data_IF_092895564479
#
_entry.id   IF_092895564479
#
_cell.length_a   1.000
_cell.length_b   1.000
_cell.length_c   1.000
_cell.angle_alpha   90.00
_cell.angle_beta   90.00
_cell.angle_gamma   90.00
#
_symmetry.space_group_name_H-M   'P 1'
#
loop_
_entity.id
_entity.type
_entity.pdbx_description
1 polymer ?
#
# COMPACT_ATOMS: atom_id res chain seq x y z
N UNK A 1 -38.91 42.30 43.32
CA UNK A 1 -39.25 43.54 42.68
C UNK A 1 -37.59 44.24 42.23
N UNK A 2 -38.16 44.71 41.37
CA UNK A 2 -37.79 46.09 40.70
C UNK A 2 -36.60 46.48 41.28
N UNK A 3 -35.62 47.63 40.78
CA UNK A 3 -35.67 48.19 39.13
C UNK A 3 -34.11 48.37 38.97
N UNK A 4 -33.19 48.69 38.20
CA UNK A 4 -32.88 50.55 37.24
C UNK A 4 -32.16 49.69 36.15
N UNK A 5 -33.23 50.52 35.24
CA UNK A 5 -32.54 50.79 33.69
C UNK A 5 -31.57 51.76 33.18
N UNK A 6 -31.26 51.86 32.22
CA UNK A 6 -30.08 53.32 31.29
C UNK A 6 -28.82 53.11 31.25
N UNK A 7 -28.06 52.96 30.51
CA UNK A 7 -28.35 53.20 28.88
C UNK A 7 -27.46 54.41 28.97
N UNK A 8 -26.51 53.88 27.59
CA UNK A 8 -25.97 55.46 26.97
C UNK A 8 -25.09 54.56 25.51
N UNK A 9 -25.86 54.99 24.47
CA UNK A 9 -25.40 54.97 22.81
C UNK A 9 -24.25 55.76 22.40
N UNK A 10 -23.77 55.26 21.91
CA UNK A 10 -22.09 56.40 20.88
C UNK A 10 -21.07 55.67 20.98
N UNK A 11 -20.48 55.13 19.58
CA UNK A 11 -20.64 55.71 18.07
C UNK A 11 -20.06 54.68 17.31
N UNK A 12 -20.57 55.06 15.97
CA UNK A 12 -19.77 54.42 14.76
C UNK A 12 -17.83 54.34 14.69
N UNK A 13 -17.06 53.74 14.36
CA UNK A 13 -15.94 54.17 13.20
C UNK A 13 -16.18 53.01 12.46
N UNK A 14 -16.38 52.77 11.43
CA UNK A 14 -16.23 52.12 10.07
C UNK A 14 -14.66 51.80 9.55
N UNK A 15 -13.96 50.72 9.62
CA UNK A 15 -12.85 51.21 8.97
C UNK A 15 -13.19 49.03 8.14
N UNK A 16 -13.43 49.15 6.63
CA UNK A 16 -13.00 48.22 6.17
C UNK A 16 -12.01 47.66 5.91
N UNK A 17 -11.86 46.53 5.92
CA UNK A 17 -10.36 45.53 5.34
C UNK A 17 -10.32 45.42 3.88
N UNK A 18 -9.63 46.69 3.24
CA UNK A 18 -9.43 46.58 1.80
C UNK A 18 -9.00 45.13 0.90
N UNK A 19 -9.49 44.75 -0.32
CA UNK A 19 -9.03 44.10 -0.79
C UNK A 19 -7.36 44.24 -1.84
N UNK A 20 -6.18 43.07 -1.45
CA UNK A 20 -5.28 43.43 -2.49
C UNK A 20 -5.61 43.25 -3.33
N UNK A 21 -5.36 44.01 -4.87
CA UNK A 21 -5.59 43.40 -6.37
C UNK A 21 -5.09 42.69 -6.82
N UNK A 22 -5.65 41.80 -7.70
CA UNK A 22 -5.43 41.37 -9.04
C UNK A 22 -4.66 42.01 -9.87
N UNK A 23 -3.45 41.66 -10.44
CA UNK A 23 -2.97 42.07 -11.65
C UNK A 23 -1.35 41.16 -12.22
N UNK A 24 -1.46 41.03 -13.51
CA UNK A 24 -1.61 39.99 -14.34
C UNK A 24 -0.89 38.72 -14.94
N UNK A 25 -1.20 38.10 -15.33
CA UNK A 25 -0.64 37.00 -16.32
C UNK A 25 -0.63 37.17 -17.82
N UNK A 26 0.71 37.18 -18.12
CA UNK A 26 1.17 35.92 -19.64
C UNK A 26 2.27 36.88 -20.32
N UNK A 27 2.77 36.52 -21.31
CA UNK A 27 3.11 35.75 -22.15
C UNK A 27 4.26 34.87 -22.60
N UNK A 28 4.29 34.02 -22.73
CA UNK A 28 4.96 32.84 -24.21
C UNK A 28 6.09 33.32 -25.20
N UNK A 29 6.58 32.03 -25.24
CA UNK A 29 7.35 31.18 -26.59
C UNK A 29 8.89 30.99 -26.07
N UNK A 30 9.90 30.21 -26.55
CA UNK A 30 9.36 29.57 -27.83
C UNK A 30 11.04 28.47 -27.63
N UNK A 31 10.50 26.72 -27.77
CA UNK A 31 10.74 26.00 -29.25
C UNK A 31 12.47 25.18 -29.48
N UNK A 32 12.53 24.11 -29.57
CA UNK A 32 13.59 23.15 -30.05
C UNK A 32 14.93 22.73 -29.86
N UNK A 33 15.34 22.15 -29.44
CA UNK A 33 15.96 21.41 -30.38
C UNK A 33 16.46 19.57 -30.08
N UNK A 34 16.20 18.70 -30.87
CA UNK A 34 16.62 17.19 -30.14
C UNK A 34 18.01 17.29 -31.11
N UNK A 35 19.25 16.68 -30.42
CA UNK A 35 20.04 15.49 -30.99
C UNK A 35 20.55 14.40 -30.61
N UNK A 36 20.41 13.66 -31.47
CA UNK A 36 20.81 12.07 -31.64
C UNK A 36 22.46 12.05 -31.62
N UNK A 37 22.76 10.93 -31.09
CA UNK A 37 24.45 10.52 -31.20
C UNK A 37 24.00 9.12 -30.94
N UNK A 38 24.35 8.14 -31.91
CA UNK A 38 24.94 7.18 -31.94
C UNK A 38 26.40 6.88 -31.95
N UNK A 39 26.87 5.09 -32.22
CA UNK A 39 28.25 5.38 -32.21
C UNK A 39 28.46 4.59 -30.77
N UNK A 40 29.07 3.13 -31.32
CA UNK A 40 30.09 2.47 -31.30
C UNK A 40 31.35 2.40 -30.80
N UNK A 41 31.97 1.08 -29.84
CA UNK A 41 32.13 -0.15 -30.47
C UNK A 41 33.35 -0.28 -29.24
N UNK A 42 33.12 -1.92 -28.86
CA UNK A 42 34.27 -2.58 -28.65
C UNK A 42 34.06 -4.17 -28.83
N UNK A 43 34.73 -4.62 -30.02
CA UNK A 43 34.86 -5.80 -30.11
C UNK A 43 36.23 -6.46 -28.76
N UNK A 44 36.50 -7.51 -28.91
CA UNK A 44 36.70 -9.25 -29.66
C UNK A 44 36.72 -10.41 -28.90
N UNK A 45 36.47 -11.08 -29.77
CA UNK A 45 36.61 -12.57 -29.29
C UNK A 45 38.04 -12.83 -28.93
N UNK A 46 38.24 -14.17 -28.33
CA UNK A 46 39.54 -14.88 -28.84
C UNK A 46 38.97 -16.61 -28.16
N UNK A 47 39.83 -17.12 -29.33
CA UNK A 47 38.99 -18.37 -29.46
C UNK A 47 40.17 -19.84 -29.11
N UNK A 48 39.94 -20.74 -28.54
CA UNK A 48 40.26 -22.08 -28.93
C UNK A 48 41.73 -22.54 -28.22
N UNK A 49 42.77 -24.09 -27.99
CA UNK A 49 41.45 -25.35 -28.57
C UNK A 49 41.13 -25.86 -27.49
N UNK A 50 40.61 -27.08 -27.81
CA UNK A 50 40.35 -28.73 -28.31
C UNK A 50 41.45 -29.23 -26.90
N UNK A 51 40.39 -30.49 -26.25
CA UNK A 51 40.76 -31.56 -25.80
C UNK A 51 39.42 -32.88 -25.98
N UNK A 52 39.46 -33.77 -26.79
CA UNK A 52 38.30 -34.72 -27.27
C UNK A 52 37.89 -35.62 -26.53
N UNK A 53 36.52 -35.98 -26.29
CA UNK A 53 35.67 -37.20 -26.09
C UNK A 53 34.19 -36.81 -26.75
N UNK A 54 33.75 -38.14 -27.90
CA UNK A 54 32.55 -38.17 -27.87
C UNK A 54 32.46 -39.66 -27.55
N UNK A 55 31.17 -40.26 -27.74
CA UNK A 55 29.94 -39.80 -27.47
C UNK A 55 29.30 -41.22 -26.37
N UNK A 56 28.18 -41.26 -25.62
CA UNK A 56 26.97 -42.15 -25.64
C UNK A 56 26.18 -41.84 -24.48
N UNK A 57 24.95 -42.15 -25.02
CA UNK A 57 23.50 -42.23 -24.62
C UNK A 57 22.96 -41.41 -23.55
N UNK A 58 21.71 -41.15 -23.99
CA UNK A 58 20.50 -41.19 -24.01
C UNK A 58 19.85 -40.16 -22.40
N UNK A 59 19.60 -39.29 -22.76
CA UNK A 59 17.34 -38.85 -22.41
C UNK A 59 17.24 -39.68 -20.90
N UNK A 60 17.34 -38.31 -19.92
CA UNK A 60 16.13 -38.12 -18.70
C UNK A 60 16.32 -37.00 -18.52
N UNK A 61 15.65 -35.73 -19.14
CA UNK A 61 15.44 -34.56 -18.84
C UNK A 61 13.87 -34.61 -17.90
N UNK A 62 13.95 -35.42 -16.77
CA UNK A 62 12.97 -35.13 -15.34
C UNK A 62 12.99 -33.19 -15.36
N UNK A 63 12.40 -32.22 -15.39
CA UNK A 63 12.14 -31.21 -15.12
C UNK A 63 11.93 -31.18 -13.64
N UNK A 64 13.23 -30.73 -12.56
CA UNK A 64 12.90 -31.17 -11.65
C UNK A 64 11.58 -30.26 -11.19
N UNK A 65 10.70 -30.83 -10.13
CA UNK A 65 9.43 -30.26 -9.36
C UNK A 65 9.98 -28.85 -9.13
N UNK A 66 8.37 -27.71 -9.37
CA UNK A 66 8.98 -26.12 -8.88
C UNK A 66 9.50 -26.89 -7.51
N UNK A 67 10.25 -25.92 -6.97
CA UNK A 67 10.94 -25.95 -5.85
C UNK A 67 9.01 -25.65 -4.66
N UNK A 68 9.03 -26.84 -3.50
CA UNK A 68 8.34 -26.69 -2.56
C UNK A 68 8.12 -24.97 -2.18
N UNK A 69 7.36 -24.41 -2.22
CA UNK A 69 7.10 -22.88 -1.00
C UNK A 69 7.51 -23.29 -0.07
N UNK A 70 9.06 -23.60 0.29
CA UNK A 70 9.78 -23.39 1.96
C UNK A 70 8.85 -22.38 3.03
N UNK A 71 8.41 -23.95 3.64
CA UNK A 71 7.47 -23.73 4.74
C UNK A 71 7.57 -22.40 5.63
N UNK A 72 8.20 -21.76 5.34
CA UNK A 72 7.75 -19.80 6.02
C UNK A 72 7.49 -19.15 5.47
N UNK A 73 6.54 -19.85 3.78
CA UNK A 73 5.59 -18.78 3.62
C UNK A 73 4.13 -19.08 4.59
N UNK A 74 3.39 -19.98 4.46
CA UNK A 74 2.23 -20.10 4.58
C UNK A 74 1.61 -18.97 6.41
N UNK A 75 2.01 -17.49 6.04
CA UNK A 75 0.99 -16.62 6.80
C UNK A 75 -0.19 -17.22 7.12
N UNK A 76 -0.49 -16.90 8.45
CA UNK A 76 -2.24 -17.98 8.51
C UNK A 76 -3.09 -16.78 8.09
N UNK A 77 -4.06 -17.41 7.25
CA UNK A 77 -5.21 -16.68 6.87
C UNK A 77 -4.87 -16.20 5.10
N UNK A 78 -4.20 -16.90 4.72
CA UNK A 78 -3.67 -16.99 3.44
C UNK A 78 -4.73 -17.99 2.30
N UNK A 79 -5.46 -17.71 1.56
CA UNK A 79 -5.87 -19.01 1.43
C UNK A 79 -5.92 -18.78 -0.56
N UNK A 80 -5.79 -17.63 -0.85
CA UNK A 80 -6.09 -17.46 -2.39
C UNK A 80 -4.78 -17.60 -2.79
N UNK A 81 -4.21 -17.49 -4.26
CA UNK A 81 -2.91 -17.45 -4.91
C UNK A 81 -2.08 -16.44 -4.68
N UNK A 82 -0.64 -16.34 -4.40
CA UNK A 82 0.07 -15.25 -4.35
C UNK A 82 0.46 -14.62 -5.85
N UNK A 83 0.27 -13.47 -6.37
CA UNK A 83 0.26 -12.68 -7.77
C UNK A 83 2.09 -11.93 -7.41
N UNK A 84 2.67 -11.81 -8.14
CA UNK A 84 3.34 -10.80 -8.13
C UNK A 84 3.05 -9.26 -7.95
N UNK A 85 3.24 -8.35 -7.43
CA UNK A 85 3.00 -7.64 -7.29
C UNK A 85 3.97 -6.31 -8.14
N UNK A 86 3.50 -5.61 -8.88
CA UNK A 86 3.41 -4.59 -9.51
C UNK A 86 2.83 -3.52 -8.78
N UNK A 87 3.54 -2.49 -8.82
CA UNK A 87 3.19 -1.00 -8.07
C UNK A 87 3.65 -0.17 -9.37
N UNK A 88 4.13 -0.44 -10.46
CA UNK A 88 3.57 0.08 -11.39
C UNK A 88 2.06 0.09 -12.12
N UNK A 89 1.44 1.52 -12.26
CA UNK A 89 0.21 1.71 -13.10
C UNK A 89 0.53 1.29 -14.79
N UNK A 90 0.88 0.05 -14.34
CA UNK A 90 0.95 -0.74 -15.75
C UNK A 90 -0.47 -1.88 -15.96
N UNK A 91 -1.11 -1.43 -17.25
CA UNK A 91 -0.76 -0.69 -17.93
C UNK A 91 -1.50 0.88 -17.44
N UNK A 92 -1.08 1.35 -17.87
CA UNK A 92 -1.67 3.32 -17.76
C UNK A 92 -2.59 3.50 -18.99
N UNK A 93 -3.90 3.68 -18.41
CA UNK A 93 -4.75 4.39 -19.28
C UNK A 93 -4.43 5.32 -20.03
N UNK A 94 -4.97 5.61 -21.18
CA UNK A 94 -4.44 6.18 -22.12
C UNK A 94 -5.51 7.74 -22.04
N UNK A 95 -5.03 8.74 -21.64
CA UNK A 95 -6.48 9.77 -21.90
C UNK A 95 -7.28 9.94 -22.67
N UNK A 96 -8.38 9.87 -22.42
CA UNK A 96 -9.61 10.33 -23.37
C UNK A 96 -9.18 11.51 -24.83
N UNK A 97 -9.21 10.92 -26.10
CA UNK A 97 -8.91 11.82 -27.08
C UNK A 97 -10.08 11.82 -27.64
N UNK A 98 -10.89 12.69 -28.43
CA UNK A 98 -12.03 12.75 -28.92
C UNK A 98 -11.62 12.72 -30.30
N UNK A 99 -12.83 12.89 -30.96
CA UNK A 99 -12.27 12.55 -32.20
C UNK A 99 -11.24 14.21 -33.00
N UNK A 100 -10.62 13.64 -34.29
CA UNK A 100 -9.89 14.65 -34.33
C UNK A 100 -10.74 16.25 -35.18
N UNK A 101 -10.19 17.15 -34.33
CA UNK A 101 -10.96 18.58 -34.42
C UNK A 101 -12.48 18.62 -33.72
N UNK A 102 -12.77 17.50 -32.83
CA UNK A 102 -14.02 18.23 -31.70
C UNK A 102 -13.02 17.66 -30.07
N UNK A 103 -13.32 18.96 -29.76
CA UNK A 103 -13.32 18.63 -28.33
C UNK A 103 -14.23 17.66 -27.42
N UNK A 104 -14.16 16.50 -26.96
CA UNK A 104 -15.19 15.71 -26.37
C UNK A 104 -14.57 15.50 -25.15
N UNK A 105 -15.31 16.29 -24.45
CA UNK A 105 -15.24 15.95 -22.76
C UNK A 105 -16.47 15.01 -21.89
N UNK A 106 -15.56 13.66 -21.87
CA UNK A 106 -16.65 12.75 -21.11
C UNK A 106 -16.79 13.38 -19.63
N UNK A 107 -17.91 12.95 -19.39
CA UNK A 107 -18.30 13.05 -18.08
C UNK A 107 -17.55 12.50 -16.99
N UNK A 108 -17.57 12.86 -15.69
CA UNK A 108 -17.24 12.24 -14.44
C UNK A 108 -17.21 10.40 -14.51
N UNK A 109 -18.74 10.53 -13.98
CA UNK A 109 -19.08 9.06 -14.17
C UNK A 109 -18.50 8.25 -15.45
N UNK A 110 -18.65 8.61 -16.76
CA UNK A 110 -18.07 8.09 -18.20
C UNK A 110 -16.39 7.95 -17.63
N UNK A 111 -15.84 8.33 -17.09
CA UNK A 111 -13.99 8.25 -17.13
C UNK A 111 -14.34 7.29 -16.14
N UNK A 112 -14.90 7.43 -14.81
CA UNK A 112 -14.87 6.05 -13.41
C UNK A 112 -15.29 5.51 -14.04
N UNK A 113 -16.09 4.86 -14.94
CA UNK A 113 -17.00 3.42 -15.44
C UNK A 113 -15.66 3.04 -16.65
N UNK A 114 -14.92 3.44 -17.45
CA UNK A 114 -14.16 3.54 -18.31
C UNK A 114 -12.88 2.93 -17.41
N UNK A 115 -12.71 3.49 -16.29
CA UNK A 115 -11.43 3.26 -15.09
C UNK A 115 -12.07 1.90 -14.73
N UNK A 116 -12.76 1.56 -14.06
CA UNK A 116 -13.32 0.88 -13.70
C UNK A 116 -13.58 -0.36 -14.45
N UNK A 117 -13.67 -0.65 -15.49
CA UNK A 117 -13.87 -1.53 -16.47
C UNK A 117 -12.23 -1.82 -16.58
N UNK A 118 -11.39 -0.87 -17.59
CA UNK A 118 -10.25 -0.80 -17.39
C UNK A 118 -9.33 -1.70 -16.20
N UNK A 119 -9.67 -1.26 -14.68
CA UNK A 119 -9.17 -1.98 -14.19
C UNK A 119 -9.18 -3.85 -13.65
N UNK A 120 -10.40 -3.34 -13.73
CA UNK A 120 -11.60 -5.16 -14.14
C UNK A 120 -11.23 -6.17 -15.01
N UNK A 121 -10.55 -5.29 -16.19
CA UNK A 121 -9.74 -6.43 -17.38
C UNK A 121 -8.09 -6.72 -17.09
N UNK A 122 -7.68 -5.59 -16.71
CA UNK A 122 -6.09 -5.76 -16.32
C UNK A 122 -5.75 -6.49 -15.23
N UNK A 123 -5.33 -7.34 -15.27
CA UNK A 123 -4.79 -8.48 -13.96
C UNK A 123 -3.56 -7.82 -12.87
N UNK A 124 -2.72 -6.98 -14.08
CA UNK A 124 -1.41 -6.72 -13.52
C UNK A 124 -1.82 -5.21 -12.87
N UNK A 125 -3.01 -4.51 -13.04
CA UNK A 125 -3.41 -3.18 -12.42
C UNK A 125 -3.26 -3.20 -10.94
N UNK A 126 -2.79 -2.24 -10.47
CA UNK A 126 -2.49 -1.94 -8.55
C UNK A 126 -3.78 -2.53 -7.69
N UNK A 127 -5.23 -1.44 -8.49
CA UNK A 127 -6.54 -1.91 -7.94
C UNK A 127 -7.20 -3.27 -8.64
N UNK A 128 -6.87 -3.60 -9.25
CA UNK A 128 -7.88 -4.69 -10.23
C UNK A 128 -8.79 -5.91 -8.83
N UNK A 129 -8.26 -6.12 -8.09
CA UNK A 129 -8.67 -6.64 -7.50
C UNK A 129 -9.81 -6.38 -6.49
N UNK A 130 -9.75 -4.89 -6.17
CA UNK A 130 -10.74 -4.13 -5.80
C UNK A 130 -11.89 -3.88 -6.68
N UNK A 131 -11.75 -3.77 -8.11
CA UNK A 131 -13.03 -3.30 -8.76
C UNK A 131 -13.55 -4.47 -9.25
N UNK A 132 -12.66 -5.76 -9.03
CA UNK A 132 -13.15 -7.51 -9.07
C UNK A 132 -14.40 -7.37 -8.13
N UNK A 133 -13.83 -7.52 -6.65
CA UNK A 133 -14.78 -7.37 -5.55
C UNK A 133 -15.60 -6.61 -5.63
N UNK A 134 -15.74 -5.08 -5.99
CA UNK A 134 -16.79 -4.39 -6.14
C UNK A 134 -17.56 -4.85 -6.74
N UNK A 135 -17.64 -5.43 -8.21
CA UNK A 135 -18.25 -5.29 -9.42
C UNK A 135 -18.74 -7.22 -8.83
N UNK A 136 -18.83 -7.98 -8.08
CA UNK A 136 -19.24 -8.82 -8.06
C UNK A 136 -20.40 -9.07 -6.60
N UNK A 137 -20.32 -7.30 -6.08
CA UNK A 137 -21.43 -6.96 -5.19
C UNK A 137 -21.24 -8.35 -3.85
N UNK A 138 -22.04 -7.61 -2.53
CA UNK A 138 -21.71 -8.90 -1.09
C UNK A 138 -21.80 -9.95 -1.02
N UNK A 139 -22.36 -10.43 -2.26
CA UNK A 139 -22.94 -12.18 -2.21
C UNK A 139 -22.36 -12.59 -3.24
N UNK A 140 -21.13 -12.31 -4.07
CA UNK A 140 -20.01 -12.96 -5.01
C UNK A 140 -19.28 -13.79 -4.28
N UNK A 141 -19.18 -14.43 -5.12
CA UNK A 141 -17.90 -15.01 -4.92
C UNK A 141 -16.40 -14.35 -4.24
N UNK A 142 -15.78 -15.16 -3.27
CA UNK A 142 -14.63 -14.40 -2.80
C UNK A 142 -14.00 -14.08 -3.68
N UNK A 143 -13.24 -12.86 -3.53
CA UNK A 143 -12.09 -12.32 -4.08
C UNK A 143 -10.85 -12.27 -3.23
N UNK A 144 -9.40 -12.27 -3.82
CA UNK A 144 -8.30 -12.26 -2.80
C UNK A 144 -7.23 -11.43 -3.66
N UNK A 145 -6.48 -10.80 -2.64
CA UNK A 145 -5.84 -9.61 -3.14
C UNK A 145 -4.57 -10.46 -3.59
N UNK A 146 -3.55 -9.37 -3.95
CA UNK A 146 -2.35 -10.05 -4.34
C UNK A 146 -1.61 -10.99 -3.76
N UNK A 147 -1.81 -10.97 -1.94
CA UNK A 147 -1.02 -11.35 -0.96
C UNK A 147 -2.00 -12.77 -0.82
N UNK A 148 -2.77 -12.90 -1.64
CA UNK A 148 -3.60 -14.32 -0.89
C UNK A 148 -4.67 -14.08 0.03
N UNK A 149 -4.86 -12.97 0.32
CA UNK A 149 -5.76 -12.41 1.70
C UNK A 149 -7.20 -12.32 0.98
N UNK A 150 -8.61 -12.91 1.24
CA UNK A 150 -10.18 -12.68 1.04
C UNK A 150 -9.90 -11.42 1.20
N UNK A 151 -10.65 -10.75 0.98
CA UNK A 151 -10.98 -9.08 0.57
C UNK A 151 -12.81 -9.43 1.30
N UNK A 152 -12.33 -7.92 2.24
CA UNK A 152 -13.73 -7.80 2.83
C UNK A 152 -14.66 -6.50 1.91
N UNK A 153 -15.84 -7.00 1.12
CA UNK A 153 -17.01 -6.74 -0.07
C UNK A 153 -17.23 -4.95 1.19
N UNK A 154 -17.38 -5.10 2.15
CA UNK A 154 -17.97 -3.85 2.61
C UNK A 154 -16.54 -2.78 2.83
N UNK A 155 -15.59 -3.39 3.24
CA UNK A 155 -14.20 -2.67 3.45
C UNK A 155 -14.32 -1.90 1.88
N UNK A 156 -14.27 -2.85 1.14
CA UNK A 156 -13.87 -2.67 -0.53
C UNK A 156 -14.89 -1.43 -0.79
N UNK A 157 -16.10 -1.85 -0.74
CA UNK A 157 -17.36 -1.09 -1.30
C UNK A 157 -17.32 0.85 -0.45
N UNK A 158 -16.99 0.90 0.77
CA UNK A 158 -16.62 1.65 1.26
C UNK A 158 -15.28 2.59 0.95
N UNK A 159 -14.33 2.03 0.50
CA UNK A 159 -13.13 2.20 -0.52
C UNK A 159 -13.77 3.01 -1.69
N UNK A 160 -14.18 2.09 -2.74
CA UNK A 160 -14.59 2.44 -3.73
C UNK A 160 -15.81 3.80 -4.16
N UNK A 161 -16.14 4.21 -2.44
CA UNK A 161 -17.22 5.46 -2.06
C UNK A 161 -16.79 6.25 -1.55
N UNK A 162 -16.01 7.27 -1.85
CA UNK A 162 -15.32 8.18 -0.87
C UNK A 162 -16.15 9.00 -0.40
N UNK A 163 -16.07 9.34 0.58
CA UNK A 163 -16.69 10.54 1.33
C UNK A 163 -16.22 11.64 1.23
N UNK A 164 -16.85 13.03 1.14
CA UNK A 164 -16.82 14.43 0.51
C UNK A 164 -15.71 14.47 1.56
N UNK A 165 -14.86 15.53 0.81
CA UNK A 165 -13.19 15.72 1.60
C UNK A 165 -13.71 16.63 3.14
N UNK A 166 -13.75 16.43 4.32
CA UNK A 166 -13.64 17.20 5.22
C UNK A 166 -12.51 17.41 6.08
N UNK A 167 -11.82 18.74 5.55
CA UNK A 167 -10.30 18.86 6.59
C UNK A 167 -10.49 18.70 8.00
N UNK A 168 -11.36 19.35 8.70
CA UNK A 168 -11.74 19.26 10.21
C UNK A 168 -11.42 17.90 10.54
N UNK A 169 -12.48 17.15 10.06
CA UNK A 169 -13.19 15.89 10.48
C UNK A 169 -11.58 15.00 10.29
N UNK A 170 -10.72 15.28 9.03
CA UNK A 170 -9.95 14.68 8.60
C UNK A 170 -8.28 14.80 9.77
N UNK A 171 -8.33 16.48 10.42
CA UNK A 171 -6.46 16.53 11.23
C UNK A 171 -7.55 15.99 12.47
N UNK A 172 -8.65 16.48 13.14
CA UNK A 172 -8.70 15.36 14.57
C UNK A 172 -8.90 14.36 14.56
N UNK A 173 -8.98 13.39 12.99
CA UNK A 173 -9.17 12.30 12.89
C UNK A 173 -7.78 11.36 13.11
N UNK A 174 -7.20 12.48 11.92
CA UNK A 174 -5.38 11.43 11.86
C UNK A 174 -5.24 11.86 13.36
N UNK A 175 -4.87 12.56 14.03
CA UNK A 175 -4.27 13.08 15.83
C UNK A 175 -4.30 11.80 16.52
N UNK A 176 -5.70 11.48 16.58
CA UNK A 176 -6.07 10.08 17.28
C UNK A 176 -5.54 9.17 16.70
N UNK A 177 -5.82 8.85 15.58
CA UNK A 177 -5.25 7.82 15.13
C UNK A 177 -3.75 7.19 14.82
N UNK A 178 -3.03 8.43 15.13
CA UNK A 178 -1.67 8.71 15.25
C UNK A 178 -1.45 8.25 16.89
N UNK A 179 -1.95 8.61 17.63
CA UNK A 179 -1.66 8.69 19.21
C UNK A 179 -2.20 7.02 19.48
N UNK A 180 -3.26 6.57 19.14
CA UNK A 180 -3.73 5.03 19.43
C UNK A 180 -2.65 4.29 18.74
N UNK A 181 -2.12 4.59 17.75
CA UNK A 181 -1.32 3.43 16.73
C UNK A 181 -0.13 3.62 17.56
N UNK A 182 0.71 4.46 17.80
CA UNK A 182 1.40 4.52 18.99
C UNK A 182 1.81 4.17 20.13
N UNK A 183 0.57 4.57 20.80
CA UNK A 183 0.24 3.71 22.19
C UNK A 183 0.06 2.11 21.90
N UNK A 184 -0.87 1.73 20.81
CA UNK A 184 -0.85 0.28 20.41
C UNK A 184 0.29 -0.35 20.10
N UNK A 185 1.62 0.63 19.69
CA UNK A 185 3.08 0.05 19.15
C UNK A 185 3.50 -0.14 20.60
N UNK A 186 3.46 0.94 21.42
CA UNK A 186 4.30 0.73 22.64
C UNK A 186 4.17 -0.42 23.80
N UNK A 187 2.82 -0.62 23.46
CA UNK A 187 1.99 -1.55 24.15
C UNK A 187 2.82 -3.24 23.23
N UNK A 188 2.57 -3.32 22.52
CA UNK A 188 3.55 -4.33 21.99
C UNK A 188 4.85 -4.54 22.01
N UNK A 189 5.32 -3.49 21.83
CA UNK A 189 7.30 -3.68 22.06
C UNK A 189 7.08 -4.08 23.55
N UNK A 190 6.49 -3.65 24.42
CA UNK A 190 6.71 -4.04 25.93
C UNK A 190 6.23 -5.17 26.26
N UNK A 191 5.54 -6.05 25.87
CA UNK A 191 4.99 -7.33 25.64
C UNK A 191 5.92 -8.24 24.92
N UNK A 192 6.38 -7.97 23.36
CA UNK A 192 7.51 -8.53 22.72
C UNK A 192 9.07 -8.77 23.31
N UNK A 193 9.13 -7.47 23.50
CA UNK A 193 10.83 -7.34 24.07
C UNK A 193 10.86 -8.06 25.44
N UNK A 194 12.14 -8.42 26.16
CA UNK A 194 12.93 -8.60 27.48
C UNK A 194 12.32 -7.13 28.12
N UNK A 195 12.31 -7.09 29.60
CA UNK A 195 12.41 -5.16 29.81
C UNK A 195 13.26 -4.25 29.54
N UNK A 196 13.37 -3.27 29.39
CA UNK A 196 14.17 -2.07 28.77
C UNK A 196 14.77 -2.38 27.86
N UNK A 197 14.37 -3.62 26.83
CA UNK A 197 15.37 -4.16 25.58
C UNK A 197 14.38 -3.81 24.80
N UNK A 198 13.36 -3.05 24.55
CA UNK A 198 12.29 -2.49 23.03
C UNK A 198 13.07 -1.27 22.98
N UNK A 199 13.18 -1.52 21.25
CA UNK A 199 13.85 0.18 20.90
C UNK A 199 13.52 1.07 20.95
N UNK A 200 14.06 2.39 20.82
CA UNK A 200 13.74 3.77 20.52
C UNK A 200 13.44 4.46 19.39
N UNK A 201 12.68 4.94 19.21
CA UNK A 201 12.24 6.37 18.01
C UNK A 201 12.00 5.51 16.58
N UNK A 202 12.51 5.92 15.86
CA UNK A 202 12.08 5.53 14.03
C UNK A 202 12.23 4.41 13.37
N UNK A 203 12.84 3.60 14.21
CA UNK A 203 13.32 2.05 13.75
C UNK A 203 11.73 1.16 14.26
N UNK A 204 11.00 1.47 14.82
CA UNK A 204 9.87 0.79 15.34
C UNK A 204 9.08 0.32 14.23
N UNK A 205 8.80 1.45 13.07
CA UNK A 205 7.50 1.63 11.93
C UNK A 205 7.37 0.38 11.18
N UNK A 206 8.78 -0.14 10.93
CA UNK A 206 9.32 -1.39 9.97
C UNK A 206 9.22 -2.96 11.09
N UNK A 207 9.58 -2.80 12.32
CA UNK A 207 9.63 -3.89 13.30
C UNK A 207 8.16 -4.19 13.72
N UNK A 208 7.64 -3.22 14.32
CA UNK A 208 5.86 -4.03 14.74
C UNK A 208 5.26 -4.84 13.12
N UNK A 209 5.76 -4.64 11.77
CA UNK A 209 5.26 -5.26 10.92
C UNK A 209 6.07 -7.32 11.33
N UNK A 210 6.70 -7.46 11.72
CA UNK A 210 7.95 -8.42 11.58
C UNK A 210 7.32 -9.00 13.42
N UNK A 211 7.15 -8.32 14.17
CA UNK A 211 6.70 -8.77 15.54
C UNK A 211 5.00 -9.30 15.61
N UNK A 212 4.56 -8.18 14.76
CA UNK A 212 3.01 -9.34 14.34
C UNK A 212 3.06 -10.15 13.04
N UNK A 213 4.44 -10.54 12.65
CA UNK A 213 4.35 -12.22 11.69
C UNK A 213 4.71 -13.05 12.52
N UNK A 214 5.56 -12.83 13.70
CA UNK A 214 6.13 -13.83 14.55
C UNK A 214 4.80 -14.09 15.67
N UNK A 215 4.05 -13.17 15.94
CA UNK A 215 3.00 -13.49 17.41
C UNK A 215 1.73 -14.04 15.98
N UNK A 216 1.63 -13.84 14.47
CA UNK A 216 0.38 -14.66 14.03
C UNK A 216 0.90 -15.88 13.75
N UNK A 217 2.26 -16.21 13.81
CA UNK A 217 2.78 -17.48 13.62
C UNK A 217 2.41 -18.36 14.53
N UNK A 218 2.73 -18.11 15.60
CA UNK A 218 2.49 -18.28 17.03
C UNK A 218 1.25 -19.30 17.53
N UNK A 219 0.52 -17.78 17.07
CA UNK A 219 -1.10 -17.81 17.43
C UNK A 219 -2.21 -18.66 16.32
N UNK A 220 -1.32 -19.03 15.11
CA UNK A 220 -2.05 -19.30 14.18
C UNK A 220 -3.08 -18.05 13.92
N UNK A 221 -2.93 -17.07 13.75
CA UNK A 221 -3.96 -16.09 13.83
C UNK A 221 -3.28 -15.34 12.66
N UNK A 222 -4.50 -14.50 11.42
CA UNK A 222 -4.25 -13.44 10.32
C UNK A 222 -3.09 -12.75 10.92
N UNK A 223 -2.47 -12.14 9.82
CA UNK A 223 -1.16 -11.16 10.43
C UNK A 223 -1.91 -9.99 10.64
N UNK A 224 -3.25 -9.39 9.51
CA UNK A 224 -3.81 -7.96 9.48
C UNK A 224 -5.12 -8.04 10.73
N UNK A 225 -4.86 -9.18 11.62
CA UNK A 225 -5.88 -9.09 12.61
C UNK A 225 -5.10 -9.05 13.91
N UNK A 226 -3.60 -9.12 13.95
CA UNK A 226 -3.28 -9.49 15.35
C UNK A 226 -3.32 -7.57 15.59
N UNK A 227 -3.15 -7.63 17.03
CA UNK A 227 -3.71 -6.45 17.69
C UNK A 227 -2.91 -7.06 19.24
N UNK A 228 -3.18 -5.34 20.19
CA UNK A 228 -2.61 -5.52 21.38
C UNK A 228 -3.10 -7.11 22.20
N UNK A 229 -4.60 -7.34 22.26
CA UNK A 229 -5.09 -8.34 22.50
C UNK A 229 -4.06 -10.03 22.40
N UNK A 230 -3.75 -9.99 21.31
CA UNK A 230 -2.77 -11.44 20.69
C UNK A 230 -1.87 -11.33 21.83
N UNK A 231 -0.86 -10.19 21.40
CA UNK A 231 0.17 -9.86 22.22
C UNK A 231 0.22 -10.70 23.57
N UNK A 232 -0.61 -10.16 24.41
CA UNK A 232 -1.11 -10.84 25.47
C UNK A 232 -1.67 -12.08 25.66
N UNK A 233 -2.33 -12.81 24.37
CA UNK A 233 -2.55 -14.36 24.97
C UNK A 233 -1.55 -14.70 24.27
N UNK A 234 0.07 -13.96 23.65
CA UNK A 234 0.85 -14.80 23.20
C UNK A 234 1.91 -14.82 24.49
N UNK A 235 1.97 -13.48 25.10
CA UNK A 235 2.52 -13.39 26.41
C UNK A 235 2.37 -14.67 27.50
N UNK A 236 0.41 -14.79 27.44
CA UNK A 236 0.21 -15.80 28.72
C UNK A 236 0.41 -17.60 27.71
N UNK A 237 0.81 -17.41 27.14
CA UNK A 237 1.04 -18.89 26.65
C UNK A 237 2.63 -18.99 26.49
N UNK A 238 3.46 -18.48 27.21
CA UNK A 238 5.06 -18.47 27.47
C UNK A 238 5.48 -18.22 26.33
N UNK A 239 5.26 -17.91 25.47
CA UNK A 239 6.12 -18.06 24.45
C UNK A 239 7.03 -16.71 24.86
N UNK A 240 8.97 -17.33 24.10
CA UNK A 240 9.95 -16.92 24.43
C UNK A 240 10.24 -15.08 23.94
N UNK A 241 10.19 -14.01 25.06
CA UNK A 241 10.44 -12.84 24.53
C UNK A 241 11.65 -12.90 23.66
N UNK A 242 11.70 -11.43 22.86
CA UNK A 242 12.96 -11.21 21.86
C UNK A 242 13.83 -10.23 22.95
N UNK A 243 15.11 -10.49 22.59
CA UNK A 243 16.06 -9.85 22.73
C UNK A 243 16.41 -8.70 21.64
N UNK A 244 16.82 -7.35 22.19
CA UNK A 244 17.44 -5.87 21.43
C UNK A 244 18.41 -6.93 20.22
N UNK A 245 18.32 -6.32 19.14
CA UNK A 245 18.93 -6.64 17.76
C UNK A 245 18.45 -8.00 17.11
N UNK A 246 17.52 -9.27 17.75
CA UNK A 246 17.24 -10.08 17.05
C UNK A 246 16.19 -9.77 15.62
N UNK A 247 15.98 -8.60 15.72
CA UNK A 247 15.10 -7.84 14.29
C UNK A 247 15.47 -6.29 13.82
N UNK A 248 17.02 -6.16 14.25
CA UNK A 248 18.00 -4.99 13.79
C UNK A 248 18.25 -4.94 12.25
N UNK A 249 18.73 -6.94 11.92
CA UNK A 249 18.87 -6.66 10.63
C UNK A 249 17.94 -8.04 9.93
N UNK A 250 16.87 -7.16 8.95
CA UNK A 250 15.96 -7.96 8.34
C UNK A 250 16.38 -7.85 6.81
N UNK A 251 16.33 -9.46 6.55
CA UNK A 251 17.00 -9.85 4.82
C UNK A 251 16.00 -9.36 3.86
N UNK A 252 16.46 -8.69 2.70
CA UNK A 252 15.69 -7.98 1.87
C UNK A 252 14.34 -8.56 1.63
N UNK A 253 14.20 -10.28 1.06
CA UNK A 253 13.50 -11.01 1.42
C UNK A 253 12.07 -11.08 1.95
N UNK A 254 12.63 -10.79 3.12
CA UNK A 254 11.39 -10.77 4.26
C UNK A 254 11.07 -9.31 4.23
N UNK A 255 11.56 -8.17 4.02
CA UNK A 255 11.32 -6.99 4.28
C UNK A 255 10.27 -6.30 2.62
N UNK A 256 10.42 -7.28 1.70
CA UNK A 256 9.60 -7.48 0.78
C UNK A 256 8.15 -8.12 0.63
N UNK A 257 7.99 -9.58 1.49
CA UNK A 257 7.39 -9.98 2.41
C UNK A 257 6.38 -9.21 3.19
N UNK A 258 6.91 -8.42 4.22
CA UNK A 258 6.25 -7.29 4.63
C UNK A 258 5.51 -6.58 4.13
N UNK A 259 6.34 -5.71 2.80
CA UNK A 259 5.64 -4.63 2.67
C UNK A 259 4.03 -5.79 1.24
N UNK A 260 4.80 -6.76 1.25
CA UNK A 260 3.17 -7.62 0.78
C UNK A 260 1.91 -7.45 1.68
N UNK A 261 2.37 -7.89 2.96
CA UNK A 261 1.43 -7.84 3.98
C UNK A 261 0.74 -6.90 4.31
N UNK A 262 1.47 -5.94 4.20
CA UNK A 262 1.54 -4.31 4.84
C UNK A 262 0.20 -4.12 3.88
N UNK A 263 0.58 -4.23 2.34
CA UNK A 263 -0.43 -3.46 1.40
C UNK A 263 -2.00 -4.03 1.43
N UNK A 264 -2.68 -3.52 1.09
CA UNK A 264 -4.02 -3.98 1.06
C UNK A 264 -4.63 -4.65 2.41
N UNK A 265 -4.01 -4.76 3.89
CA UNK A 265 -4.12 -5.25 4.83
C UNK A 265 -5.14 -4.77 5.68
N UNK A 266 -5.62 -3.43 5.21
CA UNK A 266 -7.21 -2.40 5.75
C UNK A 266 -8.17 -2.89 5.11
N UNK A 267 -8.16 -3.50 3.53
CA UNK A 267 -9.02 -4.62 3.06
C UNK A 267 -9.79 -5.95 2.73
N UNK A 268 -8.95 -6.45 3.95
CA UNK A 268 -9.10 -8.00 4.29
C UNK A 268 -9.77 -8.50 5.26
N UNK A 269 -10.48 -9.51 5.12
CA UNK A 269 -11.49 -9.83 5.91
C UNK A 269 -10.72 -10.28 7.68
#
# INVERSE_FOLDING_TARGET
>A
MVSLRSGKVLEESNKQPTKPATLPRAPVSKKRKAEEAESTENEKENLTPAAAVEPTVSKNNATPPPPEPKEYERTPGRIGPIKKKDFSIEPNIKPFKGPPGKKVRKTFEEKEEEYAQFARENEGHCFHELHVCYAKGPNGSPTYDKSGFELDYQKVARWMNPSAYNKTAMVKGMDRAVNRAQNEQEQMAEIFYEKGEAPKGTEYFQAVGMWKDRVSKDLNVPWHKIGVAHFREWEKKGFKRVRKGEYLIVPIEQRERMTRLLSGASLRK
#
